data_IF_128889555168
#
_entry.id   IF_128889555168
#
_cell.length_a   1.000
_cell.length_b   1.000
_cell.length_c   1.000
_cell.angle_alpha   90.00
_cell.angle_beta   90.00
_cell.angle_gamma   90.00
#
_symmetry.space_group_name_H-M   'P 1'
#
loop_
_entity.id
_entity.type
_entity.pdbx_description
1 polymer ?
#
# COMPACT_ATOMS: atom_id res chain seq x y z
N UNK A 1 17.51 16.11 25.49
CA UNK A 1 16.32 15.41 25.19
C UNK A 1 16.68 15.02 23.10
N UNK A 2 17.07 14.26 22.91
CA UNK A 2 16.95 13.74 21.06
C UNK A 2 15.68 13.63 20.71
N UNK A 3 15.41 14.24 19.50
CA UNK A 3 14.17 14.93 19.09
C UNK A 3 14.11 13.34 18.53
N UNK A 4 12.88 12.64 18.94
CA UNK A 4 12.67 11.40 18.37
C UNK A 4 11.69 11.13 17.00
N UNK A 5 10.67 12.32 17.25
CA UNK A 5 9.39 12.51 15.92
C UNK A 5 9.83 13.92 15.42
N UNK A 6 10.26 13.95 14.40
CA UNK A 6 9.70 15.21 13.49
C UNK A 6 8.45 14.96 12.39
N UNK A 7 7.71 16.29 13.13
CA UNK A 7 5.95 16.26 12.15
C UNK A 7 6.13 17.61 11.26
N UNK A 8 6.25 17.67 10.25
CA UNK A 8 6.16 18.36 9.10
C UNK A 8 4.13 18.75 8.66
N UNK A 9 3.98 19.71 8.88
CA UNK A 9 2.23 20.48 8.93
C UNK A 9 2.39 21.66 7.60
N UNK A 10 1.63 21.91 6.77
CA UNK A 10 1.22 22.98 6.12
C UNK A 10 0.55 23.57 6.87
N UNK A 11 0.55 25.52 6.42
CA UNK A 11 0.31 26.22 7.75
C UNK A 11 -1.31 26.19 8.14
N UNK A 12 -2.35 25.99 7.91
CA UNK A 12 -3.58 25.70 8.44
C UNK A 12 -3.24 24.47 9.22
N UNK A 13 -2.89 23.80 8.81
CA UNK A 13 -2.59 22.09 10.39
C UNK A 13 -1.57 22.74 11.01
N UNK A 14 -0.44 23.32 10.59
CA UNK A 14 0.55 23.96 11.48
C UNK A 14 -0.12 24.65 13.25
N UNK A 15 -0.99 25.62 12.91
CA UNK A 15 -1.79 26.36 13.75
C UNK A 15 -2.90 25.40 14.63
N UNK A 16 -3.29 24.54 13.90
CA UNK A 16 -4.30 23.27 14.42
C UNK A 16 -3.38 22.72 15.99
N UNK A 17 -2.04 22.21 14.83
CA UNK A 17 -1.31 21.40 16.01
C UNK A 17 -0.73 22.40 17.40
N UNK A 18 0.15 23.55 17.05
CA UNK A 18 -0.05 24.32 18.19
C UNK A 18 -1.18 24.77 19.07
N UNK A 19 -2.23 25.00 18.29
CA UNK A 19 -3.15 25.37 19.22
C UNK A 19 -3.97 24.48 19.63
N UNK A 20 -3.29 22.61 20.07
CA UNK A 20 -3.82 21.86 20.53
C UNK A 20 -5.32 21.43 20.24
N UNK A 21 -5.73 21.76 18.89
CA UNK A 21 -6.63 20.95 18.67
C UNK A 21 -6.87 19.89 17.58
N UNK A 22 -5.37 19.39 17.49
CA UNK A 22 -5.38 18.06 16.03
C UNK A 22 -5.39 16.90 16.98
N UNK A 23 -6.49 16.17 16.66
CA UNK A 23 -7.13 15.11 16.97
C UNK A 23 -6.41 13.65 16.25
N UNK A 24 -7.18 12.78 16.42
CA UNK A 24 -6.86 11.41 15.67
C UNK A 24 -8.02 11.51 14.56
N UNK A 25 -9.03 12.15 14.81
CA UNK A 25 -10.19 12.11 14.11
C UNK A 25 -9.79 13.06 12.55
N UNK A 26 -9.14 13.89 13.18
CA UNK A 26 -8.62 14.20 11.52
C UNK A 26 -7.68 13.99 10.57
N UNK A 27 -7.37 12.93 11.05
CA UNK A 27 -6.31 11.86 10.02
C UNK A 27 -7.24 10.98 9.73
N UNK A 28 -6.95 11.80 7.71
CA UNK A 28 -8.10 10.81 6.91
C UNK A 28 -7.76 9.86 5.84
N UNK A 29 -5.82 10.26 6.32
CA UNK A 29 -5.63 8.43 5.49
C UNK A 29 -4.12 8.40 6.03
N UNK A 30 -3.35 7.20 5.98
CA UNK A 30 -2.47 6.68 5.94
C UNK A 30 -1.83 6.21 4.57
N UNK A 31 -0.70 6.43 4.74
CA UNK A 31 0.19 6.35 3.09
C UNK A 31 1.14 5.18 3.79
N UNK A 32 0.73 4.25 2.77
CA UNK A 32 2.50 2.69 2.84
C UNK A 32 3.10 2.79 1.45
N UNK A 33 4.06 3.73 1.58
CA UNK A 33 4.60 3.73 0.41
C UNK A 33 5.27 2.27 -0.41
N UNK A 34 5.95 1.75 -1.46
CA UNK A 34 6.40 1.21 -1.86
C UNK A 34 7.77 0.86 -1.76
N UNK A 35 8.61 0.83 -0.55
CA UNK A 35 9.95 0.70 -0.05
C UNK A 35 10.67 -0.40 -0.08
N UNK A 36 9.78 -2.03 0.08
CA UNK A 36 10.52 -3.14 -0.06
C UNK A 36 10.62 -3.10 1.58
N UNK A 37 11.73 -4.18 2.24
CA UNK A 37 12.10 -4.21 3.38
C UNK A 37 12.00 -3.42 4.37
N UNK A 38 12.55 -2.12 3.79
CA UNK A 38 12.58 -1.06 4.77
C UNK A 38 10.92 -0.09 5.74
N UNK A 39 10.43 -1.07 5.16
CA UNK A 39 8.85 -0.85 5.70
C UNK A 39 9.18 -1.63 7.11
N UNK A 40 9.66 -1.89 7.45
CA UNK A 40 9.81 -2.85 8.85
C UNK A 40 10.26 -1.61 10.08
N UNK A 41 11.07 -0.57 9.43
CA UNK A 41 11.40 0.91 10.31
C UNK A 41 9.49 1.23 10.72
N UNK A 42 8.98 0.75 9.80
CA UNK A 42 7.56 1.26 10.23
C UNK A 42 6.50 0.36 11.45
N UNK A 43 7.28 -0.80 11.12
CA UNK A 43 6.41 -1.96 12.02
C UNK A 43 5.91 -1.55 13.77
N UNK A 44 7.07 -1.13 14.35
CA UNK A 44 6.71 -0.37 15.83
C UNK A 44 5.66 0.77 15.94
N UNK A 45 5.73 1.44 14.76
CA UNK A 45 4.42 2.47 14.34
C UNK A 45 3.60 2.01 14.68
N UNK A 46 3.33 1.18 13.81
CA UNK A 46 2.30 0.33 13.09
C UNK A 46 1.38 -0.37 14.47
N UNK A 47 2.25 -1.34 14.78
CA UNK A 47 1.78 -1.64 15.88
C UNK A 47 1.28 -1.26 17.49
N UNK A 48 1.88 0.47 17.55
CA UNK A 48 1.56 1.29 18.25
C UNK A 48 -0.25 2.14 18.03
N UNK A 49 0.43 2.39 16.81
CA UNK A 49 -1.62 2.89 16.18
C UNK A 49 -2.30 1.60 16.36
N UNK A 50 -2.07 0.32 16.53
CA UNK A 50 -3.03 -0.76 16.48
C UNK A 50 -3.40 -0.61 18.05
N UNK A 51 -2.64 -0.68 18.52
CA UNK A 51 -2.95 -1.07 19.89
C UNK A 51 -3.39 0.27 20.92
N UNK A 52 -3.04 1.08 20.51
CA UNK A 52 -3.80 2.75 21.04
C UNK A 52 -4.96 2.56 20.06
N UNK A 53 -5.48 2.27 19.42
CA UNK A 53 -6.79 2.12 18.98
C UNK A 53 -7.50 3.64 18.02
N UNK A 54 -6.72 4.47 17.93
CA UNK A 54 -6.88 6.00 17.93
C UNK A 54 -7.62 6.21 16.96
N UNK A 55 -7.12 5.36 15.71
CA UNK A 55 -7.56 6.14 14.08
C UNK A 55 -9.12 5.57 13.77
N UNK A 56 -9.33 6.13 13.02
CA UNK A 56 -11.34 5.55 11.99
C UNK A 56 -12.13 5.45 13.34
N UNK A 57 -12.09 6.17 14.23
CA UNK A 57 -13.21 6.04 15.67
C UNK A 57 -14.47 6.94 14.70
N UNK A 58 -14.49 7.96 14.36
CA UNK A 58 -15.48 8.74 13.95
C UNK A 58 -15.39 9.09 13.00
N UNK A 59 -14.47 8.77 11.77
CA UNK A 59 -14.53 8.86 10.63
C UNK A 59 -13.43 7.88 9.90
N UNK A 60 -14.12 6.90 8.64
CA UNK A 60 -13.03 5.96 7.97
C UNK A 60 -11.84 6.55 7.59
N UNK A 61 -10.43 6.00 8.09
CA UNK A 61 -9.22 6.44 7.70
C UNK A 61 -9.04 5.32 6.47
N UNK A 62 -8.62 6.45 5.08
CA UNK A 62 -8.26 5.45 4.40
C UNK A 62 -6.72 4.84 4.39
N UNK A 63 -6.17 3.78 4.16
CA UNK A 63 -5.34 3.04 4.37
C UNK A 63 -4.47 2.92 2.86
N UNK A 64 -4.11 3.60 2.18
CA UNK A 64 -3.63 4.14 0.44
C UNK A 64 -1.90 3.77 0.69
N UNK A 65 -2.33 2.12 0.37
CA UNK A 65 -0.86 1.12 -0.09
C UNK A 65 -0.11 0.79 -1.39
N UNK A 66 1.06 0.69 -1.40
CA UNK A 66 1.69 -0.08 -2.45
C UNK A 66 2.71 -0.95 -2.26
N UNK A 67 2.71 -2.13 -2.81
CA UNK A 67 3.85 -3.24 -2.50
C UNK A 67 3.73 -3.74 -0.88
N UNK A 68 4.59 -3.43 0.06
CA UNK A 68 4.92 -4.03 1.32
C UNK A 68 3.63 -2.46 1.80
N UNK A 69 3.74 -1.57 1.51
CA UNK A 69 2.74 -0.74 2.17
C UNK A 69 0.90 -1.41 2.11
N UNK A 70 0.64 -2.35 0.77
CA UNK A 70 -0.07 -2.81 0.78
C UNK A 70 -0.49 -3.92 1.41
N UNK A 71 0.86 -4.62 1.68
CA UNK A 71 0.41 -5.99 2.51
C UNK A 71 0.33 -5.70 3.72
N UNK A 72 0.84 -4.48 4.60
CA UNK A 72 0.92 -3.98 5.78
C UNK A 72 -0.36 -3.29 6.20
N UNK A 73 -1.23 -2.27 5.35
CA UNK A 73 -2.33 -2.44 5.46
C UNK A 73 -3.67 -3.25 5.38
N UNK A 74 -3.31 -4.53 4.33
CA UNK A 74 -4.06 -5.27 4.35
C UNK A 74 -4.27 -6.28 5.72
N UNK A 75 -2.99 -6.47 6.30
CA UNK A 75 -3.07 -6.78 7.65
C UNK A 75 -3.78 -6.00 9.05
N UNK A 76 -3.77 -4.75 8.17
CA UNK A 76 -4.37 -3.68 9.36
C UNK A 76 -6.27 -3.69 9.44
N UNK A 77 -6.49 -3.97 7.90
CA UNK A 77 -7.80 -4.32 8.22
C UNK A 77 -8.74 -5.53 8.44
N UNK A 78 -7.61 -6.25 8.84
CA UNK A 78 -8.22 -7.84 9.68
C UNK A 78 -8.92 -7.68 11.06
N UNK A 79 -9.72 -8.40 11.34
CA UNK A 79 -10.22 -8.64 12.82
C UNK A 79 -9.55 -9.26 14.13
N UNK A 80 -7.98 -9.52 13.36
CA UNK A 80 -7.06 -9.61 14.53
C UNK A 80 -5.74 -8.51 13.86
N UNK A 81 -5.91 -7.23 13.59
CA UNK A 81 -4.56 -6.93 13.39
C UNK A 81 -3.45 -6.86 13.90
N UNK A 82 -3.19 -7.12 14.79
CA UNK A 82 -2.30 -7.04 15.58
C UNK A 82 -1.10 -8.42 15.26
N UNK A 83 -1.91 -9.64 15.30
CA UNK A 83 -1.77 -10.92 15.19
C UNK A 83 -1.24 -11.07 13.83
N UNK A 84 -2.49 -10.50 12.44
CA UNK A 84 -1.96 -10.50 10.92
C UNK A 84 -0.79 -9.72 11.26
N UNK A 85 -0.89 -8.42 11.98
CA UNK A 85 0.61 -8.32 11.20
C UNK A 85 2.05 -8.53 11.98
N UNK A 86 2.31 -9.55 12.60
CA UNK A 86 2.71 -10.15 13.01
C UNK A 86 3.42 -11.19 12.25
N UNK A 87 2.14 -11.72 12.33
CA UNK A 87 2.70 -13.17 11.54
C UNK A 87 2.88 -12.37 9.54
N UNK A 88 2.67 -11.05 9.22
CA UNK A 88 3.09 -10.60 8.26
C UNK A 88 4.85 -10.48 8.34
N UNK A 89 5.10 -9.68 9.66
CA UNK A 89 6.48 -9.50 9.89
C UNK A 89 7.41 -10.78 9.59
N UNK A 90 7.19 -11.68 10.99
CA UNK A 90 7.88 -13.06 10.73
C UNK A 90 8.01 -13.64 9.33
N UNK A 91 6.46 -13.58 8.58
CA UNK A 91 6.68 -14.73 7.12
C UNK A 91 7.26 -13.64 6.28
N UNK A 92 7.53 -11.99 6.42
CA UNK A 92 8.48 -11.54 4.94
C UNK A 92 9.44 -11.20 5.33
N UNK A 93 10.19 -11.04 7.03
CA UNK A 93 11.53 -11.52 7.28
C UNK A 93 11.95 -12.72 6.87
N UNK A 94 11.58 -13.67 7.07
CA UNK A 94 12.39 -15.21 6.46
C UNK A 94 12.24 -15.40 5.01
N UNK A 95 12.17 -14.12 4.23
CA UNK A 95 12.12 -14.37 2.70
C UNK A 95 13.91 -14.32 2.46
N UNK A 96 13.71 -15.53 1.66
CA UNK A 96 15.56 -15.12 1.38
C UNK A 96 15.47 -15.44 -0.10
N UNK A 97 15.92 -15.33 -0.92
CA UNK A 97 15.91 -15.26 -2.24
C UNK A 97 18.00 -15.18 -2.60
N UNK A 98 18.22 -16.42 -3.69
CA UNK A 98 19.08 -16.96 -3.83
C UNK A 98 19.15 -16.27 -5.51
N UNK A 99 21.04 -16.43 -6.12
CA UNK A 99 20.19 -16.96 -7.62
C UNK A 99 19.91 -17.40 -8.81
N UNK A 100 19.55 -18.29 -7.96
CA UNK A 100 18.82 -19.98 -8.33
C UNK A 100 17.40 -19.39 -8.43
N UNK A 101 17.08 -18.49 -7.44
CA UNK A 101 15.19 -18.37 -7.71
C UNK A 101 15.22 -17.72 -9.02
N UNK A 102 13.97 -17.90 -9.36
CA UNK A 102 13.60 -17.38 -10.88
C UNK A 102 11.97 -16.91 -10.60
N UNK A 103 11.95 -16.23 -11.16
CA UNK A 103 10.11 -15.18 -11.02
C UNK A 103 9.46 -15.62 -10.60
N UNK A 104 9.16 -17.14 -11.13
CA UNK A 104 8.01 -17.67 -10.24
C UNK A 104 8.33 -18.56 -8.72
N UNK A 105 9.33 -18.81 -8.79
CA UNK A 105 9.81 -18.91 -7.52
C UNK A 105 9.60 -17.85 -6.42
N UNK A 106 9.95 -16.52 -6.53
CA UNK A 106 10.07 -15.60 -6.11
C UNK A 106 8.47 -15.26 -6.16
N UNK A 107 7.92 -15.11 -6.91
CA UNK A 107 6.10 -15.08 -6.67
C UNK A 107 5.67 -15.76 -6.21
N UNK A 108 5.83 -16.71 -6.00
CA UNK A 108 5.24 -18.11 -5.47
C UNK A 108 5.62 -17.58 -3.62
N UNK A 109 7.16 -17.70 -3.40
CA UNK A 109 7.09 -17.18 -2.08
C UNK A 109 6.73 -16.03 -1.71
N UNK A 110 6.18 -15.03 -2.53
CA UNK A 110 5.25 -13.46 -1.66
C UNK A 110 3.99 -14.00 -2.29
N UNK A 111 2.90 -15.53 -2.46
CA UNK A 111 1.73 -15.75 -2.44
C UNK A 111 1.79 -16.48 -1.10
N UNK A 112 2.69 -17.64 -0.81
CA UNK A 112 2.76 -18.15 0.23
C UNK A 112 3.09 -17.31 1.74
N UNK A 113 4.01 -15.91 1.24
CA UNK A 113 3.83 -14.85 2.48
C UNK A 113 1.95 -14.59 2.75
N UNK A 114 1.73 -13.88 1.70
CA UNK A 114 0.25 -13.59 1.74
C UNK A 114 -0.87 -14.64 2.53
N UNK A 115 -0.83 -15.79 2.40
CA UNK A 115 -1.18 -16.92 2.51
C UNK A 115 -0.86 -16.93 4.43
N UNK A 116 -0.28 -16.98 4.33
CA UNK A 116 0.12 -17.24 5.70
C UNK A 116 -0.22 -15.97 6.85
N UNK A 117 -0.35 -14.77 6.43
CA UNK A 117 -1.43 -13.17 7.36
C UNK A 117 -2.99 -13.21 7.10
N UNK A 118 -3.01 -13.89 6.05
CA UNK A 118 -4.00 -13.58 5.41
C UNK A 118 -4.72 -15.02 5.09
N UNK A 119 -5.69 -15.12 5.98
CA UNK A 119 -6.83 -16.42 6.04
C UNK A 119 -8.33 -15.65 4.88
N UNK A 120 -8.48 -17.34 4.01
CA UNK A 120 -9.61 -16.70 3.17
C UNK A 120 -10.83 -16.52 3.88
N UNK A 121 -11.25 -16.73 5.10
CA UNK A 121 -11.92 -16.19 6.12
C UNK A 121 -12.20 -14.98 6.00
N UNK A 122 -10.84 -14.19 6.57
CA UNK A 122 -10.95 -13.23 7.48
C UNK A 122 -11.18 -12.04 6.08
N UNK A 123 -10.46 -12.51 4.60
CA UNK A 123 -10.85 -11.26 3.63
C UNK A 123 -12.18 -10.85 3.68
N UNK A 124 -13.62 -11.27 3.82
CA UNK A 124 -14.98 -10.50 3.68
C UNK A 124 -14.68 -9.59 4.75
N UNK A 125 -14.17 -9.90 6.00
CA UNK A 125 -14.26 -8.78 7.48
C UNK A 125 -13.13 -7.76 7.01
N UNK A 126 -11.95 -8.11 6.11
CA UNK A 126 -11.05 -7.20 5.80
C UNK A 126 -11.67 -6.36 4.73
N UNK A 127 -12.56 -6.32 3.98
CA UNK A 127 -13.42 -5.85 2.88
C UNK A 127 -14.52 -4.96 3.58
N UNK A 128 -15.12 -5.61 4.62
CA UNK A 128 -16.28 -5.10 5.55
C UNK A 128 -15.52 -4.02 6.62
N UNK A 129 -15.04 -3.55 6.84
CA UNK A 129 -14.11 -3.00 7.65
C UNK A 129 -14.55 -1.86 8.02
N UNK A 130 -15.31 -1.54 8.84
CA UNK A 130 -15.88 0.28 8.50
C UNK A 130 -14.84 0.75 9.74
N UNK A 131 -13.80 0.75 10.18
CA UNK A 131 -12.97 1.89 10.32
C UNK A 131 -11.80 2.25 9.25
N UNK A 132 -11.26 1.01 8.47
CA UNK A 132 -10.79 1.09 7.49
C UNK A 132 -11.22 0.89 6.34
N UNK A 133 -10.74 2.15 5.21
CA UNK A 133 -10.61 1.96 3.84
C UNK A 133 -9.45 1.64 3.11
N UNK A 134 -9.27 0.41 2.39
CA UNK A 134 -8.20 0.12 1.64
C UNK A 134 -8.05 1.24 0.17
N UNK A 135 -6.92 1.04 0.09
CA UNK A 135 -6.26 1.54 -1.15
C UNK A 135 -5.29 1.34 -1.85
N UNK A 136 -5.37 0.16 -2.30
CA UNK A 136 -4.31 0.01 -3.01
C UNK A 136 -3.88 -0.08 -4.20
N UNK A 137 -2.51 0.65 -4.60
CA UNK A 137 -2.17 1.43 -6.37
C UNK A 137 -1.09 0.43 -6.19
N UNK A 138 -1.26 -0.23 -7.49
CA UNK A 138 -0.12 -1.13 -8.62
C UNK A 138 -0.43 -0.01 -10.08
N UNK A 139 0.59 -0.64 -10.50
CA UNK A 139 1.03 0.25 -11.30
C UNK A 139 1.45 -1.22 -12.87
N UNK A 140 0.27 -1.40 -13.58
CA UNK A 140 -0.35 -1.93 -14.33
C UNK A 140 0.71 -2.07 -15.76
N UNK A 141 1.49 -2.61 -16.36
CA UNK A 141 2.87 -2.87 -17.43
C UNK A 141 1.93 -2.88 -18.66
N UNK A 142 2.04 -1.81 -19.59
CA UNK A 142 1.26 -2.20 -20.56
C UNK A 142 2.29 -1.66 -21.95
N UNK A 143 1.70 -2.71 -23.64
CA UNK A 143 2.12 -2.59 -24.47
C UNK A 143 3.62 -3.72 -24.38
N UNK A 144 4.83 -3.07 -24.71
CA UNK A 144 5.90 -4.06 -24.85
C UNK A 144 6.35 -4.66 -23.27
N UNK A 145 6.21 -3.83 -22.42
CA UNK A 145 6.13 -4.06 -21.06
C UNK A 145 5.13 -5.30 -20.28
N UNK A 146 4.24 -5.28 -21.09
CA UNK A 146 3.25 -6.52 -20.97
C UNK A 146 4.09 -8.14 -20.94
N UNK A 147 4.67 -7.96 -21.65
CA UNK A 147 5.26 -9.36 -22.05
C UNK A 147 6.70 -9.75 -20.67
N UNK A 148 6.17 -11.36 -20.61
CA UNK A 148 7.14 -11.45 -19.45
C UNK A 148 8.81 -12.16 -19.86
N UNK A 149 8.64 -11.99 -21.14
CA UNK A 149 9.76 -12.00 -22.10
C UNK A 149 10.79 -11.37 -21.66
N UNK A 150 11.93 -11.71 -21.08
CA UNK A 150 13.45 -10.83 -21.20
C UNK A 150 13.69 -9.90 -22.87
N UNK A 151 13.68 -10.43 -23.52
CA UNK A 151 13.72 -10.04 -25.12
C UNK A 151 13.22 -8.87 -25.09
N UNK A 152 11.46 -8.29 -24.78
CA UNK A 152 10.98 -7.45 -24.57
C UNK A 152 10.96 -6.50 -23.68
N UNK A 153 11.31 -6.85 -21.85
CA UNK A 153 11.45 -6.36 -20.81
C UNK A 153 13.03 -5.59 -21.31
N UNK A 154 13.61 -6.02 -21.44
CA UNK A 154 14.69 -4.97 -20.98
C UNK A 154 14.72 -3.79 -21.91
N UNK A 155 14.63 -4.04 -23.46
CA UNK A 155 14.61 -2.67 -23.93
C UNK A 155 13.44 -1.65 -23.70
N UNK A 156 12.35 -2.79 -23.22
CA UNK A 156 11.32 -1.26 -23.17
C UNK A 156 11.22 -0.60 -21.59
N UNK A 157 12.02 -1.56 -20.99
CA UNK A 157 12.53 -0.48 -19.52
C UNK A 157 13.50 0.64 -19.84
N UNK A 158 14.58 0.27 -20.61
CA UNK A 158 15.57 1.39 -20.83
C UNK A 158 14.67 2.23 -22.03
N UNK A 159 13.74 2.03 -23.36
CA UNK A 159 12.71 3.45 -23.27
C UNK A 159 11.90 4.06 -22.06
N UNK A 160 11.04 3.22 -21.60
CA UNK A 160 10.88 3.55 -20.06
C UNK A 160 11.40 4.62 -19.19
N UNK A 161 13.05 4.07 -19.21
CA UNK A 161 13.96 4.68 -18.14
C UNK A 161 14.49 6.20 -19.22
N UNK A 162 14.35 6.17 -20.37
CA UNK A 162 14.86 7.58 -21.23
C UNK A 162 13.25 8.53 -21.37
N UNK A 163 12.35 7.95 -21.49
CA UNK A 163 10.91 8.67 -21.48
C UNK A 163 10.98 9.05 -20.19
N UNK A 164 11.22 9.05 -19.37
CA UNK A 164 11.33 9.33 -17.91
C UNK A 164 11.79 10.55 -17.56
N UNK A 165 13.34 10.58 -18.11
CA UNK A 165 14.31 11.09 -17.95
C UNK A 165 13.70 12.43 -18.58
N UNK A 166 12.92 12.60 -20.20
CA UNK A 166 12.76 13.15 -20.66
C UNK A 166 11.07 13.89 -20.20
N UNK A 167 10.70 13.47 -19.22
CA UNK A 167 9.34 13.63 -18.74
C UNK A 167 8.45 12.44 -17.91
N UNK A 168 8.61 12.79 -16.80
CA UNK A 168 7.64 11.73 -15.90
C UNK A 168 6.34 11.72 -16.32
N UNK A 169 5.63 12.33 -17.11
CA UNK A 169 4.16 12.21 -18.00
C UNK A 169 4.28 11.23 -19.13
N UNK A 170 5.49 10.71 -19.54
CA UNK A 170 5.62 9.89 -20.60
C UNK A 170 5.35 8.12 -20.01
N UNK A 171 5.73 8.14 -18.38
CA UNK A 171 5.49 6.96 -17.58
C UNK A 171 4.27 6.80 -18.02
N UNK A 172 2.83 7.16 -18.59
CA UNK A 172 1.64 7.04 -18.94
C UNK A 172 1.47 6.16 -19.97
N UNK A 173 2.65 6.03 -21.14
CA UNK A 173 2.84 5.37 -22.15
C UNK A 173 3.38 4.06 -21.76
N UNK A 174 3.99 3.95 -20.75
CA UNK A 174 4.39 2.23 -20.59
C UNK A 174 3.85 1.89 -18.69
N UNK A 175 2.96 2.34 -18.26
CA UNK A 175 2.23 2.02 -17.18
C UNK A 175 0.73 2.71 -17.26
N UNK A 176 0.12 1.90 -16.68
CA UNK A 176 -1.42 2.62 -16.21
C UNK A 176 -1.37 2.20 -14.40
N UNK A 177 -1.45 3.57 -13.71
CA UNK A 177 -1.99 3.46 -12.61
C UNK A 177 -3.39 2.67 -12.38
N UNK A 178 -3.44 1.97 -11.60
CA UNK A 178 -4.70 0.65 -11.18
C UNK A 178 -4.51 1.12 -9.27
N UNK A 179 -6.10 1.37 -9.20
CA UNK A 179 -5.97 1.91 -7.46
C UNK A 179 -7.05 0.33 -7.22
N UNK A 180 -7.17 -0.07 -6.28
CA UNK A 180 -8.32 -0.99 -5.80
C UNK A 180 -7.95 -0.99 -4.42
N UNK A 181 -9.65 -0.64 -4.43
CA UNK A 181 -10.06 0.07 -3.31
C UNK A 181 -11.44 -0.43 -2.65
N UNK A 182 -11.48 -0.49 -0.93
CA UNK A 182 -13.34 -1.39 -0.17
C UNK A 182 -13.30 0.11 0.19
N UNK A 183 -14.58 -0.01 -0.02
CA UNK A 183 -16.08 0.85 0.11
C UNK A 183 -16.71 1.10 -0.75
N UNK A 184 -17.91 1.96 -0.20
CA UNK A 184 -18.96 2.31 -1.70
C UNK A 184 -18.41 2.83 -2.72
N UNK A 185 -17.26 4.05 -2.58
CA UNK A 185 -16.94 4.84 -3.71
C UNK A 185 -15.16 4.75 -3.63
N UNK A 186 -14.67 5.28 -5.09
CA UNK A 186 -13.62 5.11 -4.80
C UNK A 186 -12.85 6.31 -4.20
N UNK A 187 -11.36 6.16 -3.49
CA UNK A 187 -10.82 7.19 -2.78
C UNK A 187 -10.63 8.63 -3.39
N UNK A 188 -11.02 9.92 -2.27
CA UNK A 188 -10.81 10.94 -2.75
C UNK A 188 -10.03 11.64 -3.51
N UNK A 189 -9.00 10.87 -3.88
CA UNK A 189 -7.61 11.16 -5.07
C UNK A 189 -8.03 11.03 -5.82
N UNK A 190 -8.70 9.72 -6.37
CA UNK A 190 -9.24 8.93 -7.53
C UNK A 190 -10.21 10.20 -8.46
N UNK A 191 -10.67 10.49 -7.90
CA UNK A 191 -12.34 11.40 -8.29
C UNK A 191 -11.62 12.97 -8.50
N UNK A 192 -10.92 13.11 -8.51
CA UNK A 192 -9.72 14.48 -8.99
C UNK A 192 -9.46 14.47 -10.48
N UNK A 193 -9.90 15.44 -10.90
CA UNK A 193 -9.78 15.58 -12.81
C UNK A 193 -8.35 15.40 -13.20
N UNK A 194 -7.05 15.22 -12.04
CA UNK A 194 -5.82 14.64 -12.73
C UNK A 194 -5.63 13.19 -12.47
N UNK A 195 -6.20 12.63 -12.13
CA UNK A 195 -6.10 11.06 -11.24
C UNK A 195 -6.96 10.55 -13.12
N UNK A 196 -5.11 9.92 -13.72
CA UNK A 196 -5.81 9.55 -14.61
C UNK A 196 -5.25 8.24 -15.12
N UNK A 197 -5.71 7.28 -13.87
CA UNK A 197 -5.42 5.85 -13.31
C UNK A 197 -7.00 4.74 -13.89
N UNK A 198 -7.08 3.68 -13.56
CA UNK A 198 -8.20 2.74 -12.77
C UNK A 198 -8.29 2.84 -11.94
N UNK A 199 -10.08 3.01 -11.53
CA UNK A 199 -10.31 2.29 -10.00
C UNK A 199 -11.08 0.84 -10.52
N UNK A 200 -10.75 -0.03 -9.44
CA UNK A 200 -11.71 -1.52 -9.42
C UNK A 200 -11.58 -1.53 -8.11
N UNK A 201 -13.28 -2.01 -7.80
CA UNK A 201 -13.31 -2.48 -5.84
C UNK A 201 -12.70 -3.81 -5.42
N UNK A 202 -12.48 -3.48 -4.37
CA UNK A 202 -11.17 -4.78 -3.79
C UNK A 202 -12.81 -5.60 -3.88
N UNK A 203 -12.67 -7.46 -3.80
CA UNK A 203 -13.61 -8.31 -3.70
C UNK A 203 -12.86 -9.21 -3.22
N UNK A 204 -13.18 -10.72 -3.35
CA UNK A 204 -12.78 -11.70 -2.69
C UNK A 204 -11.50 -12.66 -3.57
N UNK A 205 -11.67 -12.16 -5.32
CA UNK A 205 -11.03 -12.88 -6.06
C UNK A 205 -9.50 -12.12 -6.34
N UNK A 206 -9.63 -10.64 -6.24
CA UNK A 206 -8.70 -9.39 -6.42
C UNK A 206 -7.90 -8.95 -5.12
N UNK A 207 -8.19 -9.77 -3.39
CA UNK A 207 -7.78 -8.93 -2.81
C UNK A 207 -6.12 -9.86 -1.94
N UNK A 208 -5.96 -10.86 -2.26
CA UNK A 208 -4.62 -11.48 -2.42
C UNK A 208 -4.06 -11.97 -3.94
#
# INVERSE_FOLDING_TARGET
MEQAIEISAGGNIYEKIRDGMLTFDDISAVVGPAVGPRWFLAAGFDMALMRADVLGKKYPVTLAGASAGALRFAAWAQPEPEHAYRRLVDSYSGLSFTRRDTPATIQQALADVIDEYIEDDAVPFALANRKYRLAFTVARARHLLRFDTGLFQLPALVATGLCNIFSPRALSLFFQWVVFYSGYQPPAFCRRPEFRGLTIPLDQANFK
#
